data_IF_381137555835
#
_entry.id   IF_381137555835
#
_cell.length_a   1.000
_cell.length_b   1.000
_cell.length_c   1.000
_cell.angle_alpha   90.00
_cell.angle_beta   90.00
_cell.angle_gamma   90.00
#
_symmetry.space_group_name_H-M   'P 1'
#
loop_
_entity.id
_entity.type
_entity.pdbx_description
1 polymer ?
#
# COMPACT_ATOMS: atom_id res chain seq x y z
N UNK A 1 3.63 5.57 8.14
CA UNK A 1 3.45 4.23 7.16
C UNK A 1 4.82 3.85 6.64
N UNK A 2 5.88 4.13 6.96
CA UNK A 2 7.31 3.88 6.37
C UNK A 2 7.12 2.36 5.89
N UNK A 3 7.24 2.62 4.54
CA UNK A 3 7.80 1.10 3.91
C UNK A 3 9.00 0.82 3.77
N UNK A 4 9.31 -0.85 3.80
CA UNK A 4 10.28 -1.67 3.83
C UNK A 4 11.88 -1.32 3.73
N UNK A 5 11.87 -0.21 2.26
CA UNK A 5 12.93 0.02 1.85
C UNK A 5 13.30 1.14 2.66
N UNK A 6 12.84 1.52 3.92
CA UNK A 6 14.31 2.14 4.66
C UNK A 6 14.84 0.99 6.17
N UNK A 7 14.63 -0.39 5.94
CA UNK A 7 15.22 -1.33 6.81
C UNK A 7 16.62 -1.72 5.64
N UNK A 8 17.12 -1.38 4.85
CA UNK A 8 17.72 -2.10 3.98
C UNK A 8 19.44 -1.46 3.78
N UNK A 9 20.02 -2.33 4.48
CA UNK A 9 21.82 -1.54 4.08
C UNK A 9 22.05 -1.16 3.12
N UNK A 10 22.09 -0.18 2.40
CA UNK A 10 22.68 0.43 1.29
C UNK A 10 24.26 0.70 1.49
N UNK A 11 24.94 -0.08 2.21
CA UNK A 11 26.74 0.01 2.51
C UNK A 11 27.18 -1.69 1.94
N UNK A 12 25.81 -2.32 1.96
CA UNK A 12 26.35 -4.01 1.67
C UNK A 12 26.60 -3.73 0.30
N UNK A 13 28.09 -4.34 -0.15
CA UNK A 13 28.25 -4.49 -1.58
C UNK A 13 27.68 -5.19 -2.78
N UNK A 14 26.88 -6.53 -1.93
CA UNK A 14 26.23 -7.58 -2.63
C UNK A 14 24.79 -6.70 -2.74
N UNK A 15 24.50 -6.01 -2.08
CA UNK A 15 22.94 -5.08 -2.78
C UNK A 15 23.33 -4.15 -3.80
N UNK A 16 24.30 -3.24 -3.63
CA UNK A 16 24.68 -2.33 -4.85
C UNK A 16 24.99 -3.05 -6.10
N UNK A 17 25.88 -4.74 -6.01
CA UNK A 17 26.08 -5.23 -7.55
C UNK A 17 24.89 -5.84 -7.63
N UNK A 18 24.37 -6.23 -7.04
CA UNK A 18 22.69 -6.47 -7.22
C UNK A 18 21.75 -5.44 -8.20
N UNK A 19 21.66 -4.42 -7.05
CA UNK A 19 21.04 -2.90 -8.11
C UNK A 19 21.68 -2.61 -9.71
N UNK A 20 22.98 -2.79 -9.94
CA UNK A 20 23.49 -2.57 -11.04
C UNK A 20 23.52 -3.75 -11.64
N UNK A 21 23.39 -4.90 -11.32
CA UNK A 21 22.73 -6.29 -12.65
C UNK A 21 21.32 -6.01 -13.09
N UNK A 22 20.64 -5.54 -12.02
CA UNK A 22 19.11 -5.26 -12.58
C UNK A 22 19.42 -3.98 -13.59
N UNK A 23 19.93 -2.84 -13.20
CA UNK A 23 19.79 -1.81 -13.77
C UNK A 23 20.33 -2.27 -15.71
N UNK A 24 21.30 -3.12 -15.36
CA UNK A 24 22.23 -3.50 -16.72
C UNK A 24 20.80 -4.13 -17.60
N UNK A 25 20.07 -4.67 -16.82
CA UNK A 25 19.08 -5.48 -17.81
C UNK A 25 18.15 -4.62 -17.86
N UNK A 26 17.78 -4.10 -17.27
CA UNK A 26 16.88 -2.67 -17.59
C UNK A 26 17.15 -1.79 -18.97
N UNK A 27 18.36 -1.31 -18.92
CA UNK A 27 18.69 -0.82 -20.24
C UNK A 27 18.42 -0.80 -21.47
N UNK A 28 18.41 -2.25 -22.04
CA UNK A 28 17.52 -2.80 -23.24
C UNK A 28 16.28 -2.49 -22.93
N UNK A 29 15.62 -1.51 -22.56
CA UNK A 29 14.15 -1.79 -22.46
C UNK A 29 13.66 0.17 -22.40
N UNK A 30 13.05 0.83 -23.59
CA UNK A 30 12.74 1.95 -23.23
C UNK A 30 11.98 2.46 -21.72
N UNK A 31 12.36 3.63 -21.27
CA UNK A 31 11.02 4.34 -20.27
C UNK A 31 10.02 4.11 -20.20
N UNK A 32 9.39 4.21 -21.69
CA UNK A 32 7.98 3.97 -21.66
C UNK A 32 7.42 2.91 -21.33
N UNK A 33 8.16 1.81 -21.66
CA UNK A 33 7.29 0.39 -21.44
C UNK A 33 8.25 -0.25 -19.99
N UNK A 34 8.81 0.92 -18.92
CA UNK A 34 9.08 0.28 -17.79
C UNK A 34 7.83 1.24 -16.82
N UNK A 35 7.32 -0.02 -15.96
CA UNK A 35 6.36 0.07 -15.23
C UNK A 35 6.49 -0.02 -14.07
N UNK A 36 6.09 0.14 -13.26
CA UNK A 36 5.99 0.59 -11.45
C UNK A 36 4.23 0.34 -11.25
N UNK A 37 4.11 -0.74 -10.32
CA UNK A 37 2.94 -1.00 -9.65
C UNK A 37 3.33 -0.64 -8.30
N UNK A 38 2.22 0.10 -7.46
CA UNK A 38 2.12 0.49 -6.05
C UNK A 38 0.70 0.34 -5.50
N UNK A 39 0.78 0.11 -4.93
CA UNK A 39 -0.42 0.15 -3.30
C UNK A 39 -0.98 1.37 -2.36
N UNK A 40 -1.89 1.93 -2.45
CA UNK A 40 -2.15 2.77 -1.54
C UNK A 40 -3.50 2.53 -0.36
N UNK A 41 -3.29 2.59 1.09
CA UNK A 41 -4.49 2.03 1.69
C UNK A 41 -4.98 3.82 1.87
N UNK A 42 -6.50 3.84 1.35
CA UNK A 42 -7.29 4.65 1.89
C UNK A 42 -8.09 5.02 3.12
N UNK A 43 -8.00 5.16 4.28
CA UNK A 43 -8.88 5.00 5.52
C UNK A 43 -10.05 5.80 5.30
N UNK A 44 -10.70 6.02 4.59
CA UNK A 44 -11.82 6.93 4.41
C UNK A 44 -12.96 6.75 5.57
N UNK A 45 -13.11 6.39 6.52
CA UNK A 45 -13.97 5.92 7.76
C UNK A 45 -13.12 6.49 8.98
N UNK A 46 -11.90 7.16 8.61
CA UNK A 46 -11.19 7.43 9.82
C UNK A 46 -11.29 8.76 10.59
N UNK A 47 -11.51 8.83 11.79
CA UNK A 47 -12.20 9.97 12.36
C UNK A 47 -10.34 10.78 12.57
N UNK A 48 -10.62 11.84 12.50
CA UNK A 48 -9.26 13.11 12.66
C UNK A 48 -8.95 12.78 13.89
N UNK A 49 -7.46 12.63 13.71
CA UNK A 49 -6.94 12.44 15.66
C UNK A 49 -6.72 13.42 16.28
N UNK A 50 -7.51 14.72 15.76
CA UNK A 50 -7.42 16.17 16.84
C UNK A 50 -8.52 16.58 16.25
N UNK A 51 -9.47 17.15 17.42
CA UNK A 51 -10.99 17.74 17.45
C UNK A 51 -10.29 19.46 18.34
N UNK A 52 -10.53 20.28 17.56
CA UNK A 52 -10.63 21.65 17.81
C UNK A 52 -12.27 21.35 18.76
N UNK A 53 -12.02 21.36 20.34
CA UNK A 53 -13.20 21.13 21.63
C UNK A 53 -12.86 22.06 22.46
N UNK A 54 -13.88 23.06 22.91
CA UNK A 54 -14.12 23.94 24.05
C UNK A 54 -13.98 23.07 25.55
N UNK A 55 -14.35 21.85 25.34
CA UNK A 55 -14.55 20.70 26.78
C UNK A 55 -13.43 19.69 26.07
N UNK A 56 -12.82 18.83 27.50
CA UNK A 56 -12.52 17.60 27.30
C UNK A 56 -13.52 16.28 26.88
N UNK A 57 -13.26 15.78 25.40
CA UNK A 57 -13.99 15.24 24.62
C UNK A 57 -13.66 14.19 24.72
N UNK A 58 -13.66 12.62 25.46
CA UNK A 58 -13.09 11.11 25.60
C UNK A 58 -13.04 10.98 23.66
N UNK A 59 -12.14 10.56 23.63
CA UNK A 59 -11.58 10.01 22.49
C UNK A 59 -12.42 8.52 21.65
N UNK A 60 -12.71 9.08 20.60
CA UNK A 60 -13.28 7.72 19.64
C UNK A 60 -12.09 6.39 19.27
N UNK A 61 -12.64 5.37 19.18
CA UNK A 61 -12.11 3.85 18.75
C UNK A 61 -12.09 4.57 16.91
N UNK A 62 -10.66 4.64 16.30
CA UNK A 62 -10.34 5.06 14.88
C UNK A 62 -11.14 3.69 14.08
N UNK A 63 -11.73 4.42 13.09
CA UNK A 63 -12.44 3.88 12.18
C UNK A 63 -10.66 2.99 11.66
N UNK A 64 -10.73 1.46 11.24
CA UNK A 64 -9.55 1.57 10.62
C UNK A 64 -9.98 1.40 9.22
N UNK A 65 -11.20 0.63 8.93
CA UNK A 65 -11.82 0.85 7.29
C UNK A 65 -11.17 1.15 6.20
N UNK A 66 -10.33 0.28 5.60
CA UNK A 66 -9.24 0.38 4.38
C UNK A 66 -9.55 0.06 2.82
N UNK A 67 -10.00 1.25 2.45
CA UNK A 67 -9.78 0.62 0.65
C UNK A 67 -8.25 0.97 0.33
N UNK A 68 -7.89 -0.18 -0.58
CA UNK A 68 -6.12 -0.34 -1.25
C UNK A 68 -6.55 -0.26 -2.39
N UNK A 69 -6.18 1.03 -2.57
CA UNK A 69 -5.95 1.51 -4.41
C UNK A 69 -4.83 0.92 -5.56
N UNK A 70 -4.67 0.69 -6.25
CA UNK A 70 -3.28 -0.02 -6.88
C UNK A 70 -3.11 1.03 -8.10
N UNK A 71 -2.17 1.50 -7.82
CA UNK A 71 -1.60 2.56 -9.41
C UNK A 71 -0.39 2.28 -10.01
N UNK A 72 -0.74 1.96 -11.62
CA UNK A 72 0.20 1.80 -12.40
C UNK A 72 0.89 2.87 -12.99
N UNK A 73 2.03 3.25 -13.04
CA UNK A 73 2.53 4.33 -14.09
C UNK A 73 3.78 3.81 -14.73
N UNK A 74 4.11 3.96 -16.18
CA UNK A 74 5.59 3.84 -16.70
C UNK A 74 6.22 4.96 -16.31
N UNK A 75 7.72 4.69 -16.56
CA UNK A 75 8.66 5.56 -16.11
C UNK A 75 8.70 7.22 -16.52
N UNK A 76 8.52 7.15 -17.38
CA UNK A 76 8.64 8.45 -18.36
C UNK A 76 7.04 9.47 -17.95
N UNK A 77 6.46 8.54 -17.13
CA UNK A 77 4.94 9.18 -16.92
C UNK A 77 3.72 9.65 -17.58
N UNK A 78 3.99 8.92 -19.29
CA UNK A 78 3.10 8.96 -20.61
C UNK A 78 2.03 8.46 -20.53
N UNK A 79 2.47 7.40 -20.05
CA UNK A 79 0.94 6.00 -19.80
C UNK A 79 0.70 6.07 -18.22
N UNK A 80 -0.77 6.28 -17.63
CA UNK A 80 -0.87 6.40 -16.47
C UNK A 80 -2.19 5.06 -16.68
N UNK A 81 -1.85 3.79 -15.71
CA UNK A 81 -3.33 2.75 -16.23
C UNK A 81 -4.74 3.50 -15.11
N UNK A 82 -5.82 2.72 -15.68
CA UNK A 82 -6.68 3.28 -14.16
C UNK A 82 -6.44 2.52 -12.80
N UNK A 83 -7.23 3.30 -12.03
CA UNK A 83 -6.79 2.89 -11.06
C UNK A 83 -7.36 1.61 -10.40
N UNK A 84 -6.53 0.17 -9.84
CA UNK A 84 -7.28 -0.48 -9.53
C UNK A 84 -7.76 -0.77 -7.79
N UNK A 85 -9.25 -0.73 -8.19
CA UNK A 85 -9.89 -0.82 -6.55
C UNK A 85 -9.55 -2.56 -6.01
N UNK A 86 -9.16 -2.61 -4.65
CA UNK A 86 -8.78 -3.71 -4.09
C UNK A 86 -9.30 -3.66 -2.97
N UNK A 87 -10.82 -4.44 -2.76
CA UNK A 87 -11.60 -4.77 -1.54
C UNK A 87 -10.85 -5.34 -0.64
N UNK A 88 -11.47 -5.38 0.72
CA UNK A 88 -11.47 -6.89 1.03
C UNK A 88 -11.35 -7.95 0.00
N UNK A 89 -10.29 -8.54 0.72
CA UNK A 89 -10.29 -9.95 -0.45
C UNK A 89 -11.60 -11.12 0.25
N UNK A 90 -11.84 -11.50 -0.61
CA UNK A 90 -12.92 -12.54 -0.35
C UNK A 90 -12.49 -13.57 1.27
N UNK A 91 -11.53 -14.12 0.73
CA UNK A 91 -10.43 -15.21 1.49
C UNK A 91 -9.75 -14.75 1.76
N UNK A 92 -9.16 -13.73 2.95
CA UNK A 92 -8.04 -13.31 3.49
C UNK A 92 -6.86 -14.10 4.02
N UNK A 93 -5.80 -14.80 2.86
CA UNK A 93 -5.06 -15.91 3.62
C UNK A 93 -4.25 -15.52 4.99
N UNK A 94 -4.43 -14.74 6.07
CA UNK A 94 -4.73 -14.59 7.25
C UNK A 94 -5.29 -15.47 8.03
N UNK A 95 -6.52 -15.39 7.32
CA UNK A 95 -7.75 -16.75 8.17
C UNK A 95 -7.74 -18.01 7.20
N UNK A 96 -6.43 -18.41 6.63
CA UNK A 96 -6.61 -20.06 5.93
C UNK A 96 -7.47 -19.78 5.03
N UNK A 97 -7.82 -18.83 4.10
CA UNK A 97 -8.68 -19.04 3.30
C UNK A 97 -10.21 -18.70 3.95
N UNK A 98 -10.40 -19.27 5.19
CA UNK A 98 -11.84 -18.73 5.66
C UNK A 98 -12.40 -17.30 5.22
N UNK A 99 -13.63 -16.90 5.36
CA UNK A 99 -14.02 -15.75 5.18
C UNK A 99 -13.32 -14.86 6.21
N UNK A 100 -13.87 -13.48 6.12
CA UNK A 100 -13.10 -12.49 7.30
C UNK A 100 -14.33 -12.30 8.16
N UNK A 101 -15.79 -12.24 7.76
CA UNK A 101 -16.96 -12.01 8.20
C UNK A 101 -16.75 -12.75 9.63
N UNK A 102 -16.86 -11.23 10.72
CA UNK A 102 -17.50 -11.88 11.89
C UNK A 102 -19.11 -11.97 12.04
N UNK A 103 -19.78 -13.19 12.11
CA UNK A 103 -21.25 -13.28 12.47
C UNK A 103 -21.11 -12.47 13.66
N UNK A 104 -21.61 -11.27 13.72
CA UNK A 104 -22.50 -10.62 15.22
C UNK A 104 -23.88 -11.28 14.99
N UNK A 105 -23.49 -12.16 16.07
CA UNK A 105 -24.93 -12.42 16.31
C UNK A 105 -25.52 -11.58 17.98
N UNK A 106 -26.61 -10.91 17.52
CA UNK A 106 -27.18 -9.97 18.64
C UNK A 106 -27.82 -10.93 19.25
N UNK A 107 -27.30 -10.69 20.73
CA UNK A 107 -28.13 -11.34 21.59
C UNK A 107 -29.35 -10.71 22.29
#
# INVERSE_FOLDING_TARGET
MNGEAGSIDMSSQVILLKVEEIKAKLACFDRKDMYNFDETGLCYRQTPQKTIASKNVAGGKVGKTRLTLGFMCNADGSKKKERLFISTAEKPLCFKGKDGTLSIQEQ
#
